data_IF_663070098752
#
_entry.id   IF_663070098752
#
_cell.length_a   1.000
_cell.length_b   1.000
_cell.length_c   1.000
_cell.angle_alpha   90.00
_cell.angle_beta   90.00
_cell.angle_gamma   90.00
#
_symmetry.space_group_name_H-M   'P 1'
#
loop_
_entity.id
_entity.type
_entity.pdbx_description
1 polymer ?
#
# COMPACT_ATOMS: atom_id res chain seq x y z
N UNK A 1 8.87 -8.12 14.28
CA UNK A 1 8.99 -6.85 15.01
C UNK A 1 8.59 -5.87 13.57
N UNK A 2 7.62 -5.05 13.54
CA UNK A 2 7.40 -4.45 12.12
C UNK A 2 8.18 -3.50 12.19
N UNK A 3 8.75 -3.45 11.16
CA UNK A 3 9.92 -2.23 10.54
C UNK A 3 8.72 -1.01 10.52
N UNK A 4 8.93 0.18 11.37
CA UNK A 4 8.58 1.40 11.29
C UNK A 4 9.00 2.33 9.60
N UNK A 5 8.16 1.61 8.83
CA UNK A 5 8.75 2.45 7.68
C UNK A 5 8.35 4.00 7.44
N UNK A 6 9.18 5.07 7.38
CA UNK A 6 8.75 6.11 7.23
C UNK A 6 7.49 6.88 6.67
N UNK A 7 6.24 6.98 6.56
CA UNK A 7 5.06 7.09 5.65
C UNK A 7 4.24 5.94 5.74
N UNK A 8 4.94 4.60 6.09
CA UNK A 8 3.82 3.99 6.26
C UNK A 8 2.06 3.89 6.92
N UNK A 9 1.50 3.94 6.21
CA UNK A 9 -0.46 4.12 6.54
C UNK A 9 -0.44 2.69 7.31
N UNK A 10 -1.43 3.36 8.50
CA UNK A 10 -2.00 2.01 9.76
C UNK A 10 -3.50 2.60 9.41
N UNK A 11 -4.34 1.67 8.80
CA UNK A 11 -5.49 1.58 9.16
C UNK A 11 -6.39 1.10 10.90
N UNK A 12 -6.84 2.26 11.55
CA UNK A 12 -7.69 2.12 12.65
C UNK A 12 -8.67 1.06 12.36
N UNK A 13 -9.36 0.20 13.22
CA UNK A 13 -10.47 -0.32 13.36
C UNK A 13 -11.97 0.10 12.44
N UNK A 14 -12.23 -1.28 11.64
CA UNK A 14 -13.55 -0.82 10.78
C UNK A 14 -14.39 -0.61 11.77
N UNK A 15 -15.52 0.22 11.50
CA UNK A 15 -16.69 0.56 12.42
C UNK A 15 -18.04 0.45 11.50
N UNK A 16 -19.37 0.29 11.95
CA UNK A 16 -20.60 1.18 11.00
C UNK A 16 -20.71 2.41 11.36
N UNK A 17 -20.97 3.36 10.32
CA UNK A 17 -21.31 4.88 10.29
C UNK A 17 -22.45 5.32 11.21
N UNK A 18 -23.81 4.25 11.16
CA UNK A 18 -24.79 4.44 11.74
C UNK A 18 -25.02 3.26 12.21
N UNK A 19 -26.37 2.97 13.62
CA UNK A 19 -26.99 1.83 13.77
C UNK A 19 -27.99 1.25 13.01
N UNK A 20 -28.13 2.00 12.03
CA UNK A 20 -29.37 1.44 11.68
C UNK A 20 -28.78 1.00 9.79
N UNK A 21 -28.80 -0.40 9.35
CA UNK A 21 -28.78 -1.10 7.97
C UNK A 21 -29.80 -0.34 6.90
N UNK A 22 -28.76 -0.26 5.75
CA UNK A 22 -27.46 -0.13 5.56
C UNK A 22 -26.91 1.18 5.99
N UNK A 23 -25.68 0.98 6.51
CA UNK A 23 -24.61 1.75 6.85
C UNK A 23 -23.55 2.02 6.02
N UNK A 24 -22.63 2.72 6.28
CA UNK A 24 -21.14 2.86 5.81
C UNK A 24 -20.39 2.40 6.25
N UNK A 25 -19.28 1.72 5.81
CA UNK A 25 -18.28 1.33 6.31
C UNK A 25 -16.91 2.56 6.84
N UNK A 26 -16.41 2.64 8.21
CA UNK A 26 -15.86 3.60 8.05
C UNK A 26 -14.31 3.22 9.46
N UNK A 27 -12.98 3.73 8.51
CA UNK A 27 -11.82 3.33 9.64
C UNK A 27 -11.10 5.09 9.14
N UNK A 28 -10.15 5.44 10.51
CA UNK A 28 -9.28 6.55 10.25
C UNK A 28 -7.93 5.37 9.75
N UNK A 29 -7.29 6.16 8.68
CA UNK A 29 -5.84 6.29 8.47
C UNK A 29 -4.98 7.12 8.88
N UNK A 30 -3.74 6.21 9.74
CA UNK A 30 -3.21 7.32 10.25
C UNK A 30 -1.43 7.02 10.07
N UNK A 31 -0.76 7.70 10.26
CA UNK A 31 1.02 7.18 9.78
C UNK A 31 1.92 7.46 11.03
N UNK A 32 2.55 7.00 11.32
CA UNK A 32 3.61 7.60 11.80
C UNK A 32 4.67 8.23 11.64
N UNK A 33 4.81 9.81 12.19
CA UNK A 33 6.12 10.58 12.12
C UNK A 33 7.39 9.52 13.06
N UNK A 34 8.51 9.49 11.87
CA UNK A 34 9.99 8.84 12.47
C UNK A 34 10.38 9.84 13.63
N UNK A 35 10.05 11.23 13.04
CA UNK A 35 11.32 11.69 13.64
C UNK A 35 10.53 12.32 15.41
N UNK A 36 8.96 12.22 15.21
CA UNK A 36 8.77 12.60 16.35
C UNK A 36 7.62 11.33 17.48
N UNK A 37 7.88 10.58 16.19
CA UNK A 37 7.44 9.14 16.97
C UNK A 37 5.67 9.43 17.75
N UNK A 38 5.37 9.71 16.97
CA UNK A 38 3.54 10.44 16.71
C UNK A 38 2.98 9.73 15.57
N UNK A 39 1.56 9.60 16.26
CA UNK A 39 0.93 9.05 14.95
C UNK A 39 0.45 10.68 14.62
N UNK A 40 0.20 10.67 13.20
CA UNK A 40 -0.28 11.68 12.49
C UNK A 40 -1.46 11.02 12.15
N UNK A 41 -3.01 11.56 11.90
CA UNK A 41 -3.81 11.34 10.65
C UNK A 41 -3.77 11.76 9.26
N UNK A 42 -4.23 10.74 8.08
CA UNK A 42 -4.25 10.68 7.49
C UNK A 42 -5.15 11.35 6.68
N UNK A 43 -6.34 10.75 7.04
CA UNK A 43 -7.64 10.89 6.35
C UNK A 43 -8.66 9.47 7.05
N UNK A 44 -9.51 9.80 6.46
CA UNK A 44 -10.77 8.59 7.03
C UNK A 44 -10.84 7.49 5.55
N UNK A 45 -10.84 6.54 5.72
CA UNK A 45 -11.79 5.66 4.72
C UNK A 45 -13.21 5.70 4.79
N UNK A 46 -14.35 5.62 3.91
CA UNK A 46 -15.68 5.46 3.71
C UNK A 46 -16.02 4.34 2.80
N UNK A 47 -16.63 3.67 2.73
CA UNK A 47 -16.85 2.31 1.96
C UNK A 47 -18.62 2.73 1.83
N UNK A 48 -19.55 3.00 1.16
CA UNK A 48 -20.87 3.35 0.97
C UNK A 48 -21.48 1.81 1.14
N UNK A 49 -22.64 2.32 1.66
CA UNK A 49 -23.22 1.04 2.50
C UNK A 49 -24.19 -0.36 2.13
N UNK A 50 -24.10 -1.52 2.64
CA UNK A 50 -24.78 -2.48 2.22
C UNK A 50 -23.67 -3.97 1.98
N UNK A 51 -22.21 -3.45 2.01
CA UNK A 51 -21.20 -4.30 1.65
C UNK A 51 -20.97 -5.57 3.01
N UNK A 52 -20.75 -6.62 2.70
CA UNK A 52 -20.12 -7.31 3.99
C UNK A 52 -18.87 -6.76 4.68
N UNK A 53 -18.94 -7.12 5.61
CA UNK A 53 -17.80 -6.95 6.62
C UNK A 53 -16.41 -7.50 5.93
N UNK A 54 -16.28 -8.23 5.82
CA UNK A 54 -14.92 -9.04 4.94
C UNK A 54 -14.58 -8.55 3.87
N UNK A 55 -15.34 -7.94 2.90
CA UNK A 55 -15.16 -7.08 1.62
C UNK A 55 -14.50 -5.27 2.04
N UNK A 56 -15.44 -4.94 3.20
CA UNK A 56 -14.96 -3.79 3.73
C UNK A 56 -13.51 -3.53 4.46
N UNK A 57 -13.25 -5.18 5.29
CA UNK A 57 -12.08 -4.89 5.85
C UNK A 57 -10.94 -5.24 4.75
N UNK A 58 -10.88 -6.33 3.62
CA UNK A 58 -9.79 -6.16 2.29
C UNK A 58 -9.65 -4.77 1.87
N UNK A 59 -10.33 -4.03 1.60
CA UNK A 59 -10.39 -2.99 1.10
C UNK A 59 -9.54 -1.45 1.96
N UNK A 60 -10.25 -2.09 3.09
CA UNK A 60 -9.41 -0.98 3.99
C UNK A 60 -7.86 -1.57 4.15
N UNK A 61 -7.81 -2.81 4.29
CA UNK A 61 -6.37 -3.55 3.97
C UNK A 61 -5.64 -3.07 2.63
N UNK A 62 -5.95 -3.07 1.63
CA UNK A 62 -5.57 -2.71 0.71
C UNK A 62 -5.33 -1.23 0.55
N UNK A 63 -6.27 -0.35 0.96
CA UNK A 63 -5.95 1.47 1.20
C UNK A 63 -4.59 1.30 2.22
N UNK A 64 -4.45 0.62 3.47
CA UNK A 64 -3.55 1.08 4.35
C UNK A 64 -1.61 0.46 3.65
N UNK A 65 -2.06 -0.31 2.66
CA UNK A 65 -0.59 -0.60 1.37
C UNK A 65 -0.63 0.40 0.57
N UNK A 66 -1.57 1.60 0.11
CA UNK A 66 -1.39 2.48 -1.04
C UNK A 66 0.58 3.34 -0.89
N UNK A 67 1.23 3.50 0.40
CA UNK A 67 2.30 4.29 0.24
C UNK A 67 2.98 2.99 0.10
N UNK A 68 3.26 2.05 -0.03
CA UNK A 68 4.17 0.55 -0.17
C UNK A 68 3.87 0.52 -2.00
N UNK A 69 2.66 0.32 -2.25
CA UNK A 69 2.67 0.38 -3.81
C UNK A 69 3.02 1.54 -4.41
N UNK A 70 3.33 2.45 -3.97
CA UNK A 70 3.34 3.89 -4.91
C UNK A 70 4.75 3.87 -4.48
N UNK A 71 5.72 3.50 -4.04
CA UNK A 71 7.08 3.61 -3.52
C UNK A 71 7.49 2.35 -4.24
N UNK A 72 7.21 1.56 -4.08
CA UNK A 72 7.55 0.01 -5.29
C UNK A 72 7.30 0.90 -6.54
N UNK A 73 6.20 1.33 -7.04
CA UNK A 73 5.57 1.63 -8.53
C UNK A 73 7.11 2.38 -9.18
N UNK A 74 7.27 3.47 -7.86
CA UNK A 74 8.39 4.11 -8.58
C UNK A 74 9.59 3.86 -8.75
N UNK A 75 10.22 2.38 -7.56
CA UNK A 75 11.30 1.87 -7.61
C UNK A 75 11.43 0.69 -9.04
N UNK A 76 10.11 0.39 -9.47
CA UNK A 76 10.25 -0.25 -10.78
C UNK A 76 10.57 0.77 -12.02
N UNK A 77 9.34 2.13 -11.79
CA UNK A 77 9.91 3.12 -12.89
C UNK A 77 11.30 3.19 -12.83
N UNK A 78 12.11 3.64 -12.30
CA UNK A 78 13.53 3.76 -12.39
C UNK A 78 14.32 2.68 -12.78
N UNK A 79 13.56 1.28 -12.30
CA UNK A 79 14.51 0.65 -13.34
C UNK A 79 14.32 0.33 -14.71
N UNK A 80 13.09 1.13 -15.09
CA UNK A 80 12.86 0.85 -16.56
C UNK A 80 13.20 2.10 -17.35
N UNK A 81 13.88 3.27 -16.51
CA UNK A 81 14.54 4.22 -17.11
C UNK A 81 15.87 3.82 -17.04
N UNK A 82 16.53 2.97 -16.55
CA UNK A 82 17.75 2.63 -16.55
C UNK A 82 17.77 1.91 -18.16
N UNK A 83 16.70 1.55 -18.71
CA UNK A 83 16.84 0.44 -19.95
C UNK A 83 16.59 1.49 -21.38
N UNK A 84 16.43 2.57 -20.88
CA UNK A 84 15.47 3.76 -21.88
C UNK A 84 17.32 4.75 -22.13
N UNK A 85 17.99 4.14 -23.42
CA UNK A 85 18.73 5.36 -23.81
C UNK A 85 18.67 6.55 -23.67
N UNK A 86 17.95 7.39 -23.74
CA UNK A 86 17.42 8.74 -23.71
C UNK A 86 17.08 9.10 -22.40
N UNK A 87 17.50 8.62 -21.07
CA UNK A 87 17.21 8.59 -20.19
C UNK A 87 18.56 9.12 -19.25
N UNK A 88 18.99 10.14 -18.45
CA UNK A 88 19.68 9.82 -17.35
C UNK A 88 20.40 9.30 -16.51
N UNK A 89 19.62 8.25 -16.04
CA UNK A 89 19.49 7.18 -15.40
C UNK A 89 20.39 5.79 -15.90
N UNK A 90 20.56 6.09 -17.60
CA UNK A 90 20.62 4.32 -18.30
C UNK A 90 21.57 3.96 -17.57
N UNK A 91 22.30 2.50 -18.10
CA UNK A 91 22.84 1.62 -17.79
C UNK A 91 22.89 0.87 -18.50
N UNK A 92 24.21 0.64 -19.48
CA UNK A 92 24.76 -0.42 -20.63
C UNK A 92 24.85 -1.46 -20.22
N UNK A 93 24.00 -2.50 -19.53
CA UNK A 93 23.93 -3.27 -18.69
C UNK A 93 22.26 -4.14 -18.16
N UNK A 94 22.19 -4.89 -18.97
CA UNK A 94 20.73 -5.34 -19.10
C UNK A 94 20.68 -6.26 -18.05
N UNK A 95 21.62 -6.95 -17.61
CA UNK A 95 22.05 -7.57 -16.00
C UNK A 95 21.94 -6.82 -14.87
N UNK A 96 22.11 -5.56 -14.94
CA UNK A 96 21.81 -4.52 -13.58
C UNK A 96 20.92 -3.94 -13.48
N UNK A 97 19.67 -4.27 -14.98
CA UNK A 97 18.49 -3.65 -14.99
C UNK A 97 18.04 -5.03 -14.23
N UNK A 98 18.01 -6.18 -14.58
CA UNK A 98 17.62 -7.77 -14.08
C UNK A 98 18.12 -7.38 -12.61
N UNK A 99 18.85 -7.19 -11.90
CA UNK A 99 19.15 -7.59 -11.04
C UNK A 99 18.62 -6.59 -9.89
N UNK A 100 18.74 -5.03 -10.21
CA UNK A 100 17.65 -3.75 -9.50
C UNK A 100 16.46 -4.03 -9.65
N UNK A 101 15.74 -4.67 -10.33
CA UNK A 101 14.58 -5.30 -10.46
C UNK A 101 14.10 -6.40 -9.48
N UNK A 102 14.83 -7.37 -10.07
CA UNK A 102 15.04 -8.93 -8.36
C UNK A 102 14.77 -8.47 -7.05
N UNK A 103 15.24 -7.13 -6.83
CA UNK A 103 15.57 -6.43 -5.38
C UNK A 103 14.77 -6.18 -5.11
N UNK A 104 13.53 -5.83 -6.07
CA UNK A 104 11.58 -5.62 -5.40
C UNK A 104 10.72 -6.86 -5.41
N UNK A 105 11.49 -7.95 -5.68
CA UNK A 105 10.59 -9.14 -5.87
C UNK A 105 9.40 -9.36 -4.76
N UNK A 106 10.41 -9.76 -3.58
CA UNK A 106 9.57 -10.55 -2.80
C UNK A 106 8.89 -9.44 -1.85
N UNK A 107 9.03 -7.78 -1.98
CA UNK A 107 8.16 -6.68 -1.67
C UNK A 107 6.67 -6.36 -2.59
N UNK A 108 6.51 -7.20 -3.70
CA UNK A 108 5.75 -7.30 -5.04
C UNK A 108 4.84 -8.17 -4.40
N UNK A 109 5.52 -9.47 -4.30
CA UNK A 109 5.04 -10.57 -3.85
C UNK A 109 4.33 -10.54 -2.74
N UNK A 110 4.78 -9.68 -1.56
CA UNK A 110 4.40 -9.24 -0.30
C UNK A 110 2.70 -8.60 -0.51
N UNK A 111 3.12 -7.44 -0.91
CA UNK A 111 1.73 -6.56 -1.62
C UNK A 111 0.68 -7.30 -2.33
N UNK A 112 1.24 -8.16 -3.20
CA UNK A 112 -0.14 -9.11 -4.19
C UNK A 112 -0.79 -9.96 -3.27
N UNK A 113 0.16 -10.88 -2.40
CA UNK A 113 -0.37 -11.81 -1.54
C UNK A 113 -1.54 -10.78 -0.68
N UNK A 114 -1.05 -9.61 0.12
CA UNK A 114 -2.12 -9.13 0.69
C UNK A 114 -3.31 -8.16 0.20
N UNK A 115 -3.32 -8.44 -1.31
CA UNK A 115 -4.38 -8.00 -1.92
C UNK A 115 -5.34 -9.09 -2.40
N UNK A 116 -4.56 -10.32 -2.80
CA UNK A 116 -5.21 -11.25 -3.08
C UNK A 116 -5.86 -12.26 -2.14
N UNK A 117 -5.53 -12.16 -0.61
CA UNK A 117 -6.19 -12.44 0.11
C UNK A 117 -7.34 -12.47 0.14
N UNK A 118 -7.86 -11.16 -0.46
CA UNK A 118 -9.02 -10.51 0.42
C UNK A 118 -10.32 -10.80 -1.07
N UNK A 119 -9.48 -11.52 -2.14
CA UNK A 119 -10.21 -12.37 -3.47
C UNK A 119 -11.20 -13.66 -3.33
N UNK A 120 -10.62 -14.64 -2.38
CA UNK A 120 -10.86 -15.65 -2.16
C UNK A 120 -10.90 -16.27 -0.48
N UNK A 121 -12.24 -15.90 0.12
CA UNK A 121 -13.15 -16.87 1.07
C UNK A 121 -14.54 -16.40 1.06
#
# INVERSE_FOLDING_TARGET
MTMITRGAWRAGPLRPGSASWPFDWEADITTIDPVCRRHQYVGRFVQAGGRPIGEAQANLSAVALIPEMVRLLQAVAGVIAMSDPDDEAFADSAADCLEALLKHTDALRSVLRALGGGAGR
#
